data_IF_209235647964
#
_entry.id   IF_209235647964
#
_cell.length_a   1.000
_cell.length_b   1.000
_cell.length_c   1.000
_cell.angle_alpha   90.00
_cell.angle_beta   90.00
_cell.angle_gamma   90.00
#
_symmetry.space_group_name_H-M   'P 1'
#
loop_
_entity.id
_entity.type
_entity.pdbx_description
1 polymer ?
#
# COMPACT_ATOMS: atom_id res chain seq x y z
N UNK A 1 10.09 -14.09 -13.28
CA UNK A 1 9.22 -12.95 -12.64
C UNK A 1 7.28 -12.95 -13.19
N UNK A 2 6.60 -12.50 -11.97
CA UNK A 2 5.54 -12.72 -13.18
C UNK A 2 5.48 -10.87 -13.01
N UNK A 3 5.43 -10.63 -14.38
CA UNK A 3 4.99 -8.59 -14.34
C UNK A 3 3.25 -8.87 -13.90
N UNK A 4 2.47 -9.28 -14.57
CA UNK A 4 1.11 -9.63 -14.18
C UNK A 4 0.48 -11.06 -14.08
N UNK A 5 -0.63 -11.10 -13.43
CA UNK A 5 -1.25 -12.62 -13.46
C UNK A 5 -1.43 -13.44 -14.20
N UNK A 6 -1.31 -13.05 -15.60
CA UNK A 6 -1.41 -14.09 -16.80
C UNK A 6 -0.01 -14.59 -17.01
N UNK A 7 0.70 -14.11 -16.68
CA UNK A 7 2.27 -15.02 -16.31
C UNK A 7 2.62 -15.52 -15.55
N UNK A 8 1.92 -15.74 -13.97
CA UNK A 8 1.70 -16.54 -12.80
C UNK A 8 0.55 -17.26 -12.90
N UNK A 9 -0.22 -17.30 -13.78
CA UNK A 9 -1.22 -18.42 -13.79
C UNK A 9 -1.07 -19.41 -14.74
N UNK A 10 -0.49 -19.03 -16.35
CA UNK A 10 0.28 -19.57 -17.50
C UNK A 10 1.62 -20.52 -16.68
N UNK A 11 2.34 -20.29 -16.09
CA UNK A 11 3.33 -21.11 -15.89
C UNK A 11 3.13 -21.89 -14.34
N UNK A 12 1.74 -21.21 -13.36
CA UNK A 12 1.57 -22.76 -12.29
C UNK A 12 0.66 -23.69 -12.62
N UNK A 13 -0.22 -22.91 -13.66
CA UNK A 13 -1.60 -23.73 -13.79
C UNK A 13 -2.00 -24.09 -15.32
N UNK A 14 -0.76 -23.75 -16.00
CA UNK A 14 -0.94 -24.17 -17.25
C UNK A 14 -2.15 -23.59 -18.26
N UNK A 15 -3.26 -22.27 -17.79
CA UNK A 15 -4.04 -21.83 -18.31
C UNK A 15 -3.29 -20.49 -18.43
N UNK A 16 -3.97 -20.01 -19.95
CA UNK A 16 -4.05 -18.83 -20.57
C UNK A 16 -5.02 -18.18 -20.26
N UNK A 17 -5.30 -17.14 -19.53
CA UNK A 17 -6.43 -16.29 -19.37
C UNK A 17 -5.77 -14.73 -20.16
N UNK A 18 -6.32 -14.41 -20.96
CA UNK A 18 -5.93 -13.18 -21.43
C UNK A 18 -5.93 -12.23 -20.76
N UNK A 19 -7.19 -12.07 -19.78
CA UNK A 19 -7.86 -11.36 -19.09
C UNK A 19 -6.94 -10.21 -18.04
N UNK A 20 -6.09 -11.72 -17.28
CA UNK A 20 -5.42 -11.54 -16.51
C UNK A 20 -4.06 -10.40 -16.94
N UNK A 21 -3.80 -9.97 -17.97
CA UNK A 21 -2.80 -9.32 -18.22
C UNK A 21 -3.16 -8.01 -17.56
N UNK A 22 -4.60 -7.92 -17.49
CA UNK A 22 -4.89 -6.07 -16.70
C UNK A 22 -4.11 -6.30 -15.45
N UNK A 23 -3.97 -7.17 -14.85
CA UNK A 23 -3.69 -7.10 -13.44
C UNK A 23 -2.24 -7.83 -13.23
N UNK A 24 -1.92 -6.02 -13.27
CA UNK A 24 -0.10 -6.46 -12.76
C UNK A 24 0.04 -6.86 -11.42
N UNK A 25 1.10 -7.79 -11.44
CA UNK A 25 1.10 -8.45 -10.08
C UNK A 25 2.04 -7.45 -8.98
N UNK A 26 2.59 -6.36 -9.11
CA UNK A 26 2.82 -5.89 -7.97
C UNK A 26 1.50 -4.79 -7.46
N UNK A 27 0.83 -4.27 -8.19
CA UNK A 27 -0.75 -3.42 -7.81
C UNK A 27 -1.43 -4.46 -7.23
N UNK A 28 -1.85 -5.43 -7.60
CA UNK A 28 -2.29 -6.82 -7.13
C UNK A 28 -1.68 -7.00 -5.67
N UNK A 29 -0.43 -7.13 -5.09
CA UNK A 29 -0.05 -6.87 -3.98
C UNK A 29 -0.31 -5.94 -3.47
N UNK A 30 0.02 -4.76 -3.38
CA UNK A 30 -0.55 -3.25 -2.76
C UNK A 30 -1.80 -3.35 -2.72
N UNK A 31 -3.02 -3.79 -3.46
CA UNK A 31 -4.37 -3.93 -3.15
C UNK A 31 -4.59 -5.14 -2.11
N UNK A 32 -4.07 -6.05 -2.02
CA UNK A 32 -4.03 -7.03 -0.89
C UNK A 32 -3.24 -6.99 -0.02
N UNK A 33 -2.58 -5.96 0.49
CA UNK A 33 -1.53 -5.37 1.23
C UNK A 33 -2.67 -4.50 2.26
N UNK A 34 -3.48 -3.45 1.16
CA UNK A 34 -4.35 -2.58 1.78
C UNK A 34 -5.83 -3.42 2.52
N UNK A 35 -6.05 -4.67 2.08
CA UNK A 35 -7.41 -5.39 2.16
C UNK A 35 -6.83 -5.77 3.65
N UNK A 36 -5.73 -6.61 3.78
CA UNK A 36 -5.75 -7.62 4.82
C UNK A 36 -4.92 -6.40 5.70
N UNK A 37 -4.48 -5.40 5.54
CA UNK A 37 -4.03 -4.46 6.70
C UNK A 37 -5.07 -3.79 7.48
N UNK A 38 -6.08 -3.82 6.40
CA UNK A 38 -7.37 -2.71 7.22
C UNK A 38 -8.03 -3.88 8.09
N UNK A 39 -7.85 -4.80 8.09
CA UNK A 39 -8.19 -6.49 8.49
C UNK A 39 -7.60 -6.75 9.76
N UNK A 40 -6.11 -6.35 9.91
CA UNK A 40 -4.73 -6.61 10.91
C UNK A 40 -5.14 -5.61 12.07
N UNK A 41 -5.87 -3.94 11.80
CA UNK A 41 -5.62 -2.98 11.87
C UNK A 41 -7.29 -3.05 12.63
N UNK A 42 -8.58 -3.41 12.02
CA UNK A 42 -9.69 -3.78 12.94
C UNK A 42 -9.67 -4.79 13.40
N UNK A 43 -8.80 -5.40 13.71
CA UNK A 43 -8.53 -6.61 14.92
C UNK A 43 -7.80 -5.67 16.46
N UNK A 44 -6.70 -4.72 15.73
CA UNK A 44 -5.87 -4.22 16.54
C UNK A 44 -6.80 -2.70 17.56
N UNK A 45 -7.66 -2.54 16.87
CA UNK A 45 -8.62 -1.40 17.52
C UNK A 45 -9.34 -2.16 17.81
N UNK A 46 -10.24 -3.22 17.77
CA UNK A 46 -11.01 -4.04 18.51
C UNK A 46 -10.83 -4.52 20.01
N UNK A 47 -9.58 -4.48 20.25
CA UNK A 47 -8.86 -4.81 21.35
C UNK A 47 -8.50 -3.98 21.90
N UNK A 48 -7.89 -2.80 21.72
CA UNK A 48 -7.70 -1.87 22.45
C UNK A 48 -9.10 -1.03 22.60
N UNK A 49 -9.96 -1.07 22.25
CA UNK A 49 -11.26 -0.89 22.51
C UNK A 49 -11.92 -1.47 23.83
N UNK A 50 -11.36 -2.77 23.89
CA UNK A 50 -11.90 -4.26 25.05
C UNK A 50 -10.83 -3.28 26.14
N UNK A 51 -10.03 -2.77 25.62
CA UNK A 51 -8.93 -2.35 26.84
C UNK A 51 -9.56 -1.00 27.29
N UNK A 52 -10.44 -0.47 26.90
CA UNK A 52 -11.14 0.97 27.53
C UNK A 52 -10.28 1.96 27.05
N UNK A 53 -9.12 1.90 26.09
CA UNK A 53 -8.26 2.79 25.28
C UNK A 53 -9.03 3.52 24.69
N UNK A 54 -10.46 3.76 23.81
CA UNK A 54 -11.11 4.24 22.76
C UNK A 54 -12.23 4.49 23.39
N UNK A 55 -12.87 5.82 23.15
CA UNK A 55 -14.15 5.83 23.10
C UNK A 55 -15.22 5.93 21.88
N UNK A 56 -17.10 6.01 22.24
CA UNK A 56 -17.22 6.21 20.86
C UNK A 56 -17.73 7.17 20.41
N UNK A 57 -18.15 7.71 19.60
CA UNK A 57 -18.87 8.80 19.00
C UNK A 57 -20.06 8.60 18.43
N UNK A 58 -20.86 9.29 19.19
CA UNK A 58 -22.46 9.11 18.69
C UNK A 58 -23.05 10.19 17.66
N UNK A 59 -23.30 9.00 16.61
CA UNK A 59 -23.31 10.03 15.12
C UNK A 59 -25.14 9.66 14.88
N UNK A 60 -25.93 10.80 14.66
CA UNK A 60 -27.07 10.69 13.85
C UNK A 60 -27.23 9.84 12.53
N UNK A 61 -27.95 9.10 12.12
CA UNK A 61 -27.98 8.56 10.58
C UNK A 61 -29.14 8.36 10.30
N UNK A 62 -29.59 8.79 9.32
CA UNK A 62 -31.19 8.67 8.81
C UNK A 62 -30.63 7.23 7.96
N UNK A 63 -31.94 6.79 8.95
CA UNK A 63 -31.87 4.89 8.62
C UNK A 63 -33.46 4.80 7.43
N UNK A 64 -33.49 3.73 6.77
CA UNK A 64 -34.55 3.93 5.68
C UNK A 64 -34.78 4.90 4.61
N UNK A 65 -33.86 5.98 4.49
CA UNK A 65 -34.44 6.77 3.24
C UNK A 65 -34.20 6.22 1.97
N UNK A 66 -34.94 6.34 0.97
CA UNK A 66 -34.57 6.43 -0.63
C UNK A 66 -33.47 6.77 -1.03
N UNK A 67 -32.49 6.24 -2.29
CA UNK A 67 -31.66 6.80 -2.59
C UNK A 67 -31.21 7.83 -2.89
N UNK A 68 -30.73 8.64 -3.02
CA UNK A 68 -31.22 10.10 -3.17
C UNK A 68 -30.19 10.06 -4.98
N UNK A 69 -31.13 10.78 -5.79
CA UNK A 69 -30.32 11.07 -7.12
C UNK A 69 -28.85 11.14 -6.95
N UNK A 70 -28.09 11.86 -5.91
CA UNK A 70 -26.63 12.26 -6.21
C UNK A 70 -26.19 11.01 -6.49
N UNK A 71 -26.99 9.45 -5.18
CA UNK A 71 -26.23 8.76 -4.79
C UNK A 71 -26.23 7.73 -6.04
N UNK A 72 -27.23 7.73 -7.07
CA UNK A 72 -27.57 6.71 -8.05
C UNK A 72 -26.61 7.19 -8.88
N UNK A 73 -26.23 8.70 -9.17
CA UNK A 73 -25.52 8.91 -10.30
C UNK A 73 -24.37 9.15 -9.90
N UNK A 74 -23.84 8.89 -8.83
CA UNK A 74 -22.22 8.77 -8.33
C UNK A 74 -22.04 6.91 -8.73
N UNK A 75 -23.15 5.98 -8.33
CA UNK A 75 -23.03 4.81 -8.35
C UNK A 75 -23.15 4.63 -9.89
N UNK A 76 -23.95 5.45 -10.63
CA UNK A 76 -23.85 4.70 -12.20
C UNK A 76 -22.92 5.45 -12.68
N UNK A 77 -22.15 6.16 -12.85
CA UNK A 77 -20.61 7.10 -12.72
C UNK A 77 -18.98 5.82 -12.32
N UNK A 78 -19.26 5.33 -11.43
CA UNK A 78 -18.48 4.43 -11.03
C UNK A 78 -18.64 2.70 -11.71
N UNK A 79 -20.18 2.59 -12.30
CA UNK A 79 -20.52 1.12 -13.48
C UNK A 79 -19.91 1.85 -14.65
N UNK A 80 -19.95 2.81 -14.65
CA UNK A 80 -20.03 3.55 -16.17
C UNK A 80 -18.49 3.32 -16.73
N UNK A 81 -17.61 3.74 -15.55
CA UNK A 81 -15.87 4.16 -15.58
C UNK A 81 -15.86 2.36 -15.53
N UNK A 82 -16.28 1.42 -14.90
CA UNK A 82 -15.77 0.74 -14.21
C UNK A 82 -16.13 -0.86 -16.07
N UNK A 83 -17.07 -0.46 -16.76
CA UNK A 83 -17.42 -1.04 -17.69
C UNK A 83 -17.03 -0.17 -19.22
N UNK A 84 -16.45 1.04 -19.44
CA UNK A 84 -15.88 1.94 -19.95
C UNK A 84 -14.43 1.51 -20.17
N UNK A 85 -13.93 1.40 -19.08
CA UNK A 85 -12.64 0.67 -19.24
C UNK A 85 -11.94 -0.74 -18.85
N UNK A 86 -12.38 -1.36 -17.86
CA UNK A 86 -12.02 -2.65 -17.50
C UNK A 86 -13.05 -3.78 -18.60
N UNK A 87 -14.48 -3.77 -18.42
CA UNK A 87 -14.78 -4.07 -18.95
C UNK A 87 -14.50 -3.96 -20.49
N UNK A 88 -14.36 -2.71 -20.91
CA UNK A 88 -13.89 -2.63 -22.77
C UNK A 88 -12.97 -2.70 -22.97
N UNK A 89 -11.95 -3.00 -22.05
CA UNK A 89 -10.41 -3.89 -22.38
C UNK A 89 -10.68 -5.08 -23.07
N UNK A 90 -11.30 -5.95 -23.08
CA UNK A 90 -11.51 -7.38 -22.88
C UNK A 90 -12.54 -6.98 -24.72
N UNK A 91 -12.68 -6.21 -25.06
CA UNK A 91 -13.20 -6.31 -26.73
C UNK A 91 -12.32 -5.36 -27.41
N UNK A 92 -11.31 -4.91 -27.13
CA UNK A 92 -10.78 -3.76 -28.21
C UNK A 92 -9.49 -4.75 -28.20
N UNK A 93 -9.06 -4.86 -29.19
CA UNK A 93 -8.09 -6.02 -29.69
C UNK A 93 -6.48 -5.02 -29.17
N UNK A 94 -6.16 -3.98 -28.66
CA UNK A 94 -5.16 -3.45 -28.29
C UNK A 94 -4.92 -3.24 -26.74
N UNK A 95 -5.73 -3.29 -26.01
CA UNK A 95 -5.97 -3.16 -24.39
C UNK A 95 -5.19 -3.83 -23.64
N UNK A 96 -5.23 -5.19 -24.14
CA UNK A 96 -4.91 -6.22 -23.44
C UNK A 96 -3.05 -6.09 -23.40
N UNK A 97 -2.57 -5.78 -24.42
CA UNK A 97 -1.02 -5.15 -24.35
C UNK A 97 -0.68 -4.52 -24.22
N UNK A 98 -1.42 -3.38 -23.77
CA UNK A 98 -0.67 -2.37 -23.11
C UNK A 98 -2.03 -1.53 -22.09
N UNK A 99 -2.12 -2.03 -20.69
CA UNK A 99 -3.20 -2.35 -20.24
C UNK A 99 -2.93 -0.43 -19.79
N UNK A 100 -1.94 -0.19 -19.33
CA UNK A 100 -1.73 1.10 -18.61
C UNK A 100 -1.66 2.31 -19.34
N UNK A 101 -1.66 2.13 -20.45
CA UNK A 101 -1.27 3.17 -22.02
C UNK A 101 -3.29 3.35 -22.15
N UNK A 102 -3.78 2.18 -22.01
CA UNK A 102 -4.82 2.35 -22.76
C UNK A 102 -6.08 2.40 -21.15
N UNK A 103 -5.47 2.25 -19.72
CA UNK A 103 -6.82 3.32 -18.54
C UNK A 103 -6.35 4.18 -18.82
N UNK A 104 -5.41 5.05 -19.13
CA UNK A 104 -4.52 6.46 -19.20
C UNK A 104 -5.53 7.01 -20.45
N UNK A 105 -5.45 5.97 -21.55
CA UNK A 105 -6.04 7.15 -22.82
C UNK A 105 -7.56 7.22 -22.38
N UNK A 106 -8.09 7.93 -23.68
CA UNK A 106 -9.93 8.15 -23.99
C UNK A 106 -10.57 7.22 -24.28
N UNK A 107 -9.72 6.40 -25.37
CA UNK A 107 -10.55 5.10 -25.53
C UNK A 107 -11.16 4.17 -24.25
N UNK A 108 -12.02 3.52 -25.23
CA UNK A 108 -13.06 2.83 -24.05
C UNK A 108 -14.17 2.06 -24.91
N UNK A 109 -15.40 1.31 -24.16
CA UNK A 109 -16.48 0.90 -24.39
C UNK A 109 -16.94 1.69 -23.95
N UNK A 110 -18.10 2.09 -24.94
CA UNK A 110 -19.46 2.80 -24.85
C UNK A 110 -20.78 2.04 -24.05
N UNK A 111 -20.92 1.08 -24.71
CA UNK A 111 -22.09 0.11 -24.46
C UNK A 111 -21.81 -0.58 -23.05
N UNK A 112 -20.22 -0.68 -22.92
CA UNK A 112 -19.82 -1.52 -21.68
C UNK A 112 -20.12 -0.61 -20.64
N UNK A 113 -19.85 0.45 -21.15
CA UNK A 113 -19.79 1.73 -19.61
C UNK A 113 -21.09 2.27 -19.48
N UNK A 114 -22.27 2.25 -20.32
CA UNK A 114 -23.58 2.36 -20.40
C UNK A 114 -24.44 1.55 -19.40
N UNK A 115 -23.92 0.15 -19.88
CA UNK A 115 -24.98 -1.20 -19.76
C UNK A 115 -24.57 -1.27 -18.13
N UNK A 116 -23.14 -1.19 -17.65
CA UNK A 116 -22.89 -1.13 -16.21
C UNK A 116 -23.06 -0.15 -15.39
N UNK A 117 -23.28 0.83 -15.68
CA UNK A 117 -23.70 2.27 -14.90
C UNK A 117 -25.19 2.20 -14.53
N UNK A 118 -25.81 1.39 -15.55
CA UNK A 118 -27.42 1.29 -14.92
C UNK A 118 -27.06 0.35 -14.00
N UNK A 119 -26.83 -1.05 -14.33
CA UNK A 119 -26.68 -1.84 -13.56
C UNK A 119 -26.32 -1.97 -11.95
N UNK A 120 -25.07 -0.77 -11.79
CA UNK A 120 -25.05 -0.23 -10.32
C UNK A 120 -25.60 0.59 -9.83
N UNK A 121 -26.31 1.64 -10.32
CA UNK A 121 -27.39 2.38 -10.26
C UNK A 121 -28.91 1.55 -9.67
N UNK A 122 -28.97 0.61 -11.08
CA UNK A 122 -30.06 -0.54 -10.46
C UNK A 122 -30.12 -0.92 -9.15
N UNK A 123 -28.95 -1.20 -9.01
CA UNK A 123 -28.34 -2.19 -7.75
C UNK A 123 -28.43 -1.33 -6.43
N UNK A 124 -27.80 -0.77 -6.49
CA UNK A 124 -27.86 1.01 -5.59
C UNK A 124 -29.72 0.81 -5.29
N UNK A 125 -30.13 1.19 -5.88
CA UNK A 125 -32.09 1.25 -6.16
C UNK A 125 -32.25 0.39 -5.58
N UNK A 126 -32.53 -0.99 -5.38
CA UNK A 126 -32.62 -1.87 -4.92
C UNK A 126 -32.23 -2.15 -3.58
N UNK A 127 -30.96 -1.87 -3.44
CA UNK A 127 -30.46 -2.24 -2.14
C UNK A 127 -31.00 -1.31 -0.90
N UNK A 128 -31.52 0.20 -1.38
CA UNK A 128 -31.92 1.28 -0.57
C UNK A 128 -33.31 0.89 -0.55
N UNK A 129 -33.92 0.39 -1.62
CA UNK A 129 -35.34 -0.10 -1.63
C UNK A 129 -35.88 -1.27 -0.72
N UNK A 130 -34.83 -1.97 -0.50
CA UNK A 130 -34.83 -3.28 0.55
C UNK A 130 -34.90 -2.59 1.89
N UNK A 131 -34.13 -1.82 2.03
CA UNK A 131 -33.94 -0.72 3.30
C UNK A 131 -34.97 0.61 4.21
N UNK A 132 -35.60 0.28 3.16
CA UNK A 132 -36.65 1.10 3.20
C UNK A 132 -37.39 1.46 4.41
N UNK A 133 -37.49 2.14 5.03
CA UNK A 133 -38.75 2.20 5.98
C UNK A 133 -40.04 3.23 5.46
N UNK A 134 -40.92 3.28 6.23
CA UNK A 134 -42.32 3.82 5.58
C UNK A 134 -42.17 4.93 6.25
N UNK A 135 -41.23 5.45 7.13
CA UNK A 135 -40.49 7.04 7.56
C UNK A 135 -39.16 7.07 7.59
N UNK A 136 -38.35 7.57 7.54
CA UNK A 136 -36.81 7.54 7.77
C UNK A 136 -36.87 7.96 8.82
N UNK A 137 -35.86 7.29 9.90
CA UNK A 137 -36.17 7.50 11.39
C UNK A 137 -34.54 8.30 11.32
N UNK A 138 -34.34 9.33 12.08
CA UNK A 138 -32.97 9.47 12.81
C UNK A 138 -32.68 8.43 13.95
N UNK A 139 -31.61 7.74 13.90
CA UNK A 139 -31.08 6.91 14.43
C UNK A 139 -29.78 7.36 15.34
N UNK A 140 -29.63 7.37 15.64
CA UNK A 140 -28.24 7.71 17.08
C UNK A 140 -27.58 5.89 17.35
N UNK A 141 -26.25 6.21 16.26
CA UNK A 141 -25.57 4.95 16.70
C UNK A 141 -24.06 5.62 16.96
N UNK A 142 -23.52 4.41 17.87
CA UNK A 142 -22.16 4.56 18.47
C UNK A 142 -21.18 4.16 17.28
N UNK A 143 -20.73 5.20 16.78
CA UNK A 143 -19.17 4.58 15.92
C UNK A 143 -18.06 4.77 16.74
N UNK A 144 -17.72 3.25 16.22
CA UNK A 144 -16.20 3.19 17.41
C UNK A 144 -14.86 3.47 15.98
N UNK A 145 -13.85 3.52 17.02
CA UNK A 145 -12.60 3.71 15.53
C UNK A 145 -12.34 2.35 14.56
N UNK A 146 -12.68 1.31 15.30
CA UNK A 146 -12.29 0.01 14.14
C UNK A 146 -13.69 -0.22 13.48
N UNK A 147 -14.75 0.78 13.23
CA UNK A 147 -15.68 1.08 12.27
C UNK A 147 -15.02 1.84 11.13
N UNK A 148 -14.11 2.85 11.30
CA UNK A 148 -13.37 3.72 10.74
C UNK A 148 -12.64 3.47 10.02
N UNK A 149 -12.26 2.22 9.58
CA UNK A 149 -10.81 1.86 9.54
C UNK A 149 -10.36 1.48 8.09
N UNK A 150 -12.39 1.64 7.03
CA UNK A 150 -12.23 2.03 6.20
C UNK A 150 -11.78 3.77 5.68
N UNK A 151 -12.42 4.39 6.00
CA UNK A 151 -12.06 5.87 5.89
C UNK A 151 -10.97 6.06 6.45
N UNK A 152 -10.02 5.73 7.27
CA UNK A 152 -8.05 5.82 7.40
C UNK A 152 -8.10 5.06 5.88
N UNK A 153 -8.01 4.11 5.89
CA UNK A 153 -7.51 3.36 4.28
C UNK A 153 -7.74 4.14 3.16
N UNK A 154 -8.97 4.40 3.29
CA UNK A 154 -9.08 5.73 2.11
C UNK A 154 -8.43 7.40 2.04
N UNK A 155 -8.08 7.55 3.35
CA UNK A 155 -6.79 8.76 3.06
C UNK A 155 -6.19 8.17 2.91
N UNK A 156 -5.27 7.24 3.60
CA UNK A 156 -3.84 6.69 3.55
C UNK A 156 -3.97 6.56 1.75
N UNK A 157 -4.72 5.53 0.72
CA UNK A 157 -4.85 6.10 -0.23
C UNK A 157 -4.67 7.20 -0.90
N UNK A 158 -5.40 7.82 -0.86
CA UNK A 158 -5.58 9.32 -1.75
C UNK A 158 -4.46 10.33 -1.13
N UNK A 159 -4.04 10.45 0.15
CA UNK A 159 -3.61 11.18 0.57
C UNK A 159 -1.74 10.62 0.25
N UNK A 160 -1.89 9.28 0.45
CA UNK A 160 -0.63 8.94 0.08
C UNK A 160 -0.14 9.06 -1.47
N UNK A 161 -1.15 8.78 -2.23
CA UNK A 161 -0.99 8.75 -3.53
C UNK A 161 -0.77 10.68 -4.29
N UNK A 162 -1.05 11.43 -3.94
CA UNK A 162 -1.46 12.94 -3.74
C UNK A 162 -0.26 13.18 -3.55
N UNK A 163 0.30 13.06 -2.25
CA UNK A 163 1.32 13.19 -1.25
C UNK A 163 2.69 13.18 -2.59
N UNK A 164 2.56 11.22 -2.59
CA UNK A 164 3.98 10.72 -3.57
C UNK A 164 4.16 11.33 -4.84
N UNK A 165 3.07 12.22 -5.47
CA UNK A 165 2.94 12.83 -7.00
C UNK A 165 3.52 14.02 -6.48
N UNK A 166 2.74 14.71 -5.77
CA UNK A 166 3.47 16.61 -5.42
C UNK A 166 4.69 16.25 -5.39
N UNK A 167 5.31 15.50 -4.86
CA UNK A 167 6.69 15.41 -3.71
C UNK A 167 7.68 15.00 -5.07
N UNK A 168 7.62 13.80 -6.15
CA UNK A 168 8.03 13.65 -7.09
C UNK A 168 8.09 15.04 -7.97
N UNK A 169 7.28 15.38 -8.50
CA UNK A 169 7.11 16.97 -9.02
C UNK A 169 7.90 18.27 -8.68
N UNK A 170 7.74 18.28 -7.29
CA UNK A 170 8.47 19.78 -6.23
C UNK A 170 10.21 18.70 -6.63
N UNK A 171 10.63 17.59 -6.79
CA UNK A 171 11.81 17.27 -6.56
C UNK A 171 12.20 17.14 -7.59
N UNK A 172 11.82 17.20 -8.95
CA UNK A 172 11.93 17.18 -10.05
C UNK A 172 11.54 18.52 -10.80
N UNK A 173 11.38 19.87 -10.48
CA UNK A 173 10.67 20.40 -10.76
C UNK A 173 11.18 21.09 -12.26
N UNK A 174 12.45 21.02 -12.63
CA UNK A 174 12.66 21.08 -14.36
C UNK A 174 11.90 20.37 -14.87
N UNK A 175 11.96 19.36 -14.67
CA UNK A 175 10.92 18.33 -15.27
C UNK A 175 9.14 18.96 -15.62
N UNK A 176 9.10 18.93 -14.09
CA UNK A 176 7.53 19.11 -13.75
C UNK A 176 7.39 20.41 -15.02
N UNK A 177 8.02 21.40 -14.79
CA UNK A 177 8.00 22.79 -15.73
C UNK A 177 8.26 22.26 -17.53
N UNK A 178 8.10 21.81 -17.24
CA UNK A 178 8.79 21.63 -18.63
C UNK A 178 6.85 20.65 -19.33
N UNK A 179 6.45 19.85 -18.96
CA UNK A 179 5.05 19.12 -19.27
C UNK A 179 4.19 18.88 -17.98
N UNK A 180 3.93 19.82 -17.40
CA UNK A 180 2.98 19.83 -16.37
C UNK A 180 2.15 19.18 -16.22
N UNK A 181 1.14 18.79 -17.13
CA UNK A 181 -0.23 18.32 -16.76
C UNK A 181 0.07 16.41 -17.00
N UNK A 182 1.53 16.22 -18.64
CA UNK A 182 1.86 15.05 -18.69
C UNK A 182 2.22 14.72 -17.11
N UNK A 183 2.99 15.06 -16.07
CA UNK A 183 3.77 14.72 -15.12
C UNK A 183 2.55 14.58 -13.81
N UNK A 184 1.42 14.87 -13.80
CA UNK A 184 0.44 15.02 -13.00
C UNK A 184 0.01 13.82 -13.54
N UNK A 185 -0.29 13.22 -14.91
CA UNK A 185 -1.50 12.34 -15.08
C UNK A 185 -0.84 11.30 -15.34
N UNK A 186 0.45 11.23 -15.19
CA UNK A 186 1.02 9.78 -15.09
C UNK A 186 1.65 9.26 -14.14
N UNK A 187 1.35 7.73 -14.50
CA UNK A 187 1.20 6.68 -13.23
C UNK A 187 2.69 6.80 -12.96
N UNK A 188 3.76 6.95 -13.14
CA UNK A 188 5.06 6.61 -12.95
C UNK A 188 5.48 8.25 -12.04
N UNK A 189 6.73 7.67 -11.31
CA UNK A 189 7.18 8.95 -10.77
C UNK A 189 6.20 9.72 -9.14
N UNK A 190 6.90 8.60 -8.19
CA UNK A 190 5.83 8.79 -7.04
C UNK A 190 7.20 8.69 -6.10
N UNK A 191 7.28 10.02 -5.12
CA UNK A 191 8.08 10.11 -3.61
C UNK A 191 7.84 9.15 -2.98
N UNK A 192 8.14 8.22 -2.31
CA UNK A 192 7.54 7.20 -1.37
C UNK A 192 7.10 8.34 0.38
N UNK A 193 8.16 9.49 0.30
CA UNK A 193 8.35 10.38 1.37
C UNK A 193 7.08 11.09 1.68
N UNK A 194 6.71 11.97 0.25
CA UNK A 194 5.93 12.87 0.17
C UNK A 194 4.40 11.88 0.39
N UNK A 195 4.02 10.96 -0.06
CA UNK A 195 3.01 9.77 0.35
C UNK A 195 2.69 9.90 2.21
N UNK A 196 4.17 9.59 2.47
CA UNK A 196 4.43 8.83 4.00
C UNK A 196 3.72 10.27 4.73
N UNK A 197 4.30 11.42 4.69
CA UNK A 197 3.77 12.55 5.24
C UNK A 197 2.63 13.31 5.06
N UNK A 198 2.08 13.18 3.64
CA UNK A 198 0.72 13.29 3.29
C UNK A 198 -0.34 12.58 3.82
N UNK A 199 0.00 10.96 4.12
CA UNK A 199 -1.43 10.30 4.36
C UNK A 199 -0.90 10.80 6.28
N UNK A 200 -0.03 10.48 6.25
CA UNK A 200 -0.11 10.56 7.98
C UNK A 200 -0.39 12.00 8.62
N UNK A 201 -0.24 13.09 7.47
CA UNK A 201 -0.89 14.55 7.78
C UNK A 201 -2.33 14.04 8.08
N UNK A 202 -3.01 13.61 7.20
CA UNK A 202 -4.25 13.57 7.06
C UNK A 202 -5.06 12.54 8.00
N UNK A 203 -3.97 11.32 8.48
CA UNK A 203 -4.89 10.25 8.91
C UNK A 203 -4.81 10.90 10.49
N UNK A 204 -3.55 11.67 11.17
CA UNK A 204 -3.93 12.85 12.16
C UNK A 204 -4.80 13.42 12.37
N UNK A 205 -5.15 14.57 11.49
CA UNK A 205 -6.35 15.05 10.87
C UNK A 205 -7.79 14.30 11.35
N UNK A 206 -7.56 13.69 10.58
CA UNK A 206 -8.74 13.19 10.68
C UNK A 206 -9.15 12.27 12.29
N UNK A 207 -7.99 11.62 12.61
CA UNK A 207 -8.63 11.01 13.96
C UNK A 207 -8.58 11.74 15.22
N UNK A 208 -7.91 13.21 14.78
CA UNK A 208 -8.08 14.71 15.79
C UNK A 208 -9.50 14.87 15.77
N UNK A 209 -9.91 15.47 14.13
CA UNK A 209 -11.70 15.39 14.10
C UNK A 209 -13.05 14.65 14.60
N UNK A 210 -12.35 12.96 14.80
CA UNK A 210 -12.92 12.04 15.09
C UNK A 210 -13.09 11.48 16.47
N UNK A 211 -12.28 12.53 17.04
CA UNK A 211 -11.78 12.44 18.67
C UNK A 211 -10.98 11.19 19.32
N UNK A 212 -10.34 10.09 17.96
CA UNK A 212 -10.05 9.09 17.90
C UNK A 212 -8.21 9.84 18.69
N UNK A 213 -7.93 8.87 20.08
CA UNK A 213 -6.56 9.18 19.91
C UNK A 213 -5.49 8.67 19.11
N UNK A 214 -4.85 9.92 18.69
CA UNK A 214 -4.26 9.58 17.74
C UNK A 214 -2.35 8.72 18.34
N UNK A 215 -2.60 8.79 19.73
CA UNK A 215 -1.00 8.13 20.13
C UNK A 215 -1.68 6.09 20.36
N UNK A 216 -3.26 6.22 20.51
CA UNK A 216 -2.97 4.67 20.61
C UNK A 216 -3.41 4.05 18.91
N UNK A 217 -3.67 4.67 18.34
CA UNK A 217 -3.88 4.61 16.96
C UNK A 217 -2.82 4.58 16.28
N UNK A 218 -1.93 5.48 16.79
CA UNK A 218 -0.34 4.97 16.31
C UNK A 218 0.20 3.57 16.84
N UNK A 219 -0.03 3.06 18.02
CA UNK A 219 0.02 2.18 18.50
C UNK A 219 -0.45 0.94 18.04
N UNK A 220 -1.87 1.09 17.30
CA UNK A 220 -2.28 0.02 16.81
C UNK A 220 -2.13 -0.17 14.91
N UNK A 221 -1.50 0.92 14.71
CA UNK A 221 -0.76 1.16 13.20
C UNK A 221 0.48 0.34 13.70
N UNK A 222 1.22 0.60 14.14
CA UNK A 222 2.44 -0.42 14.41
C UNK A 222 2.87 -1.55 14.26
N UNK A 223 2.30 -2.49 14.25
CA UNK A 223 2.36 -3.82 13.36
C UNK A 223 1.51 -3.70 12.67
N UNK A 224 0.59 -3.29 11.92
CA UNK A 224 -0.54 -2.99 10.90
C UNK A 224 0.43 -2.30 9.65
N UNK A 225 1.60 -1.60 9.96
CA UNK A 225 2.12 -0.82 8.81
C UNK A 225 3.43 -2.54 8.77
N UNK A 226 3.95 -2.69 9.29
CA UNK A 226 5.05 -3.59 9.09
C UNK A 226 4.43 -5.05 8.92
N UNK A 227 2.93 -5.12 8.57
CA UNK A 227 2.59 -6.36 7.89
C UNK A 227 2.57 -5.76 6.52
N UNK A 228 1.86 -4.50 6.25
CA UNK A 228 1.66 -3.90 5.18
C UNK A 228 3.04 -3.58 4.48
N UNK A 229 3.44 -3.60 4.76
CA UNK A 229 5.31 -3.37 4.34
C UNK A 229 5.93 -4.44 3.95
N UNK A 230 5.53 -6.22 4.18
CA UNK A 230 5.97 -7.53 3.90
C UNK A 230 5.13 -7.71 3.21
N UNK A 231 3.84 -7.32 3.02
CA UNK A 231 2.80 -7.93 1.67
C UNK A 231 3.34 -6.75 0.34
N UNK A 232 3.76 -5.24 0.49
CA UNK A 232 4.14 -4.56 0.02
C UNK A 232 5.31 -4.79 -1.32
N UNK A 233 6.10 -5.58 -0.22
CA UNK A 233 7.36 -6.47 -0.67
C UNK A 233 7.37 -6.84 -1.39
N UNK A 234 6.42 -8.23 -1.67
CA UNK A 234 5.72 -9.64 -1.68
C UNK A 234 5.55 -8.53 -3.36
N UNK A 235 5.06 -7.75 -3.60
CA UNK A 235 4.58 -6.82 -4.89
C UNK A 235 6.53 -7.04 -5.50
N UNK A 236 7.28 -6.73 -5.26
CA UNK A 236 8.14 -6.22 -5.60
C UNK A 236 8.99 -7.01 -5.97
N UNK A 237 8.92 -8.23 -5.16
CA UNK A 237 9.59 -9.52 -5.53
C UNK A 237 9.44 -10.66 -6.23
N UNK A 238 7.87 -10.24 -6.66
CA UNK A 238 6.90 -10.80 -7.84
C UNK A 238 7.28 -10.05 -8.98
N UNK A 239 6.95 -8.57 -9.21
CA UNK A 239 7.53 -8.20 -10.34
C UNK A 239 8.96 -8.00 -10.85
N UNK A 240 9.45 -8.37 -9.90
CA UNK A 240 11.02 -7.57 -10.30
C UNK A 240 10.49 -6.32 -10.54
N UNK A 241 10.63 -5.35 -9.85
CA UNK A 241 10.21 -3.44 -10.07
C UNK A 241 11.64 -2.63 -9.65
N UNK A 242 12.69 -3.68 -9.44
CA UNK A 242 13.84 -3.05 -9.14
C UNK A 242 14.27 -2.93 -7.90
N UNK A 243 13.62 -3.28 -7.11
CA UNK A 243 14.07 -3.08 -5.71
C UNK A 243 15.20 -3.84 -5.07
N UNK A 244 15.44 -4.56 -6.00
CA UNK A 244 17.06 -5.33 -5.58
C UNK A 244 18.09 -4.96 -4.71
N UNK A 245 19.33 -5.74 -4.45
CA UNK A 245 20.73 -5.33 -4.08
C UNK A 245 21.60 -5.13 -4.98
N UNK A 246 22.87 -5.10 -4.52
CA UNK A 246 23.79 -4.63 -5.24
C UNK A 246 24.13 -6.43 -6.04
N UNK A 247 24.99 -6.52 -6.79
CA UNK A 247 25.68 -7.37 -7.25
C UNK A 247 26.25 -8.26 -6.31
N UNK A 248 25.68 -9.45 -6.26
CA UNK A 248 26.02 -10.72 -5.17
C UNK A 248 27.50 -11.48 -5.41
N UNK A 249 28.28 -11.33 -5.68
CA UNK A 249 29.59 -12.04 -6.10
C UNK A 249 30.23 -12.87 -4.68
N UNK A 250 29.32 -13.04 -3.46
CA UNK A 250 29.74 -13.45 -2.38
C UNK A 250 29.27 -15.06 -2.57
N UNK A 251 29.99 -15.87 -2.04
CA UNK A 251 30.07 -17.37 -2.13
C UNK A 251 28.61 -17.58 -1.15
N UNK A 252 27.84 -18.59 -1.51
CA UNK A 252 26.79 -19.04 -0.64
C UNK A 252 27.34 -19.40 0.63
N UNK A 253 26.42 -19.18 1.73
CA UNK A 253 26.79 -19.05 2.94
C UNK A 253 26.47 -20.48 3.55
N UNK A 254 25.67 -21.18 2.79
CA UNK A 254 25.08 -22.51 3.65
C UNK A 254 24.63 -23.07 1.99
N UNK A 255 25.25 -24.86 2.03
CA UNK A 255 25.43 -25.15 0.79
C UNK A 255 23.50 -26.20 0.43
N UNK A 256 22.90 -26.27 1.33
CA UNK A 256 21.17 -26.59 1.37
C UNK A 256 20.34 -25.14 1.00
N UNK A 257 21.30 -24.15 1.25
CA UNK A 257 20.08 -23.17 0.73
C UNK A 257 20.33 -23.00 -0.81
N UNK A 258 18.67 -22.49 -1.37
CA UNK A 258 18.55 -22.35 -2.56
C UNK A 258 19.25 -20.91 -3.06
N UNK A 259 19.80 -21.37 -4.17
CA UNK A 259 20.36 -19.99 -4.82
C UNK A 259 20.09 -18.92 -4.95
N UNK A 260 18.82 -18.77 -5.55
CA UNK A 260 17.41 -17.62 -5.74
C UNK A 260 17.18 -16.81 -4.14
N UNK A 261 17.95 -17.63 -2.75
CA UNK A 261 17.30 -16.88 -1.87
C UNK A 261 19.00 -16.45 -1.57
N UNK A 262 20.28 -16.58 -1.80
CA UNK A 262 21.15 -15.30 -1.72
C UNK A 262 21.12 -14.66 -2.78
N UNK A 263 21.39 -15.16 -3.84
CA UNK A 263 21.69 -14.36 -5.51
C UNK A 263 21.06 -14.61 -6.17
N UNK A 264 19.96 -13.51 -7.07
CA UNK A 264 19.12 -14.15 -8.01
C UNK A 264 19.03 -13.07 -9.23
N UNK A 265 18.67 -13.55 -10.06
CA UNK A 265 19.08 -12.90 -11.79
C UNK A 265 17.97 -11.97 -11.94
N UNK A 266 16.61 -12.18 -11.06
CA UNK A 266 15.74 -11.71 -11.30
C UNK A 266 14.73 -11.81 -12.45
N UNK A 267 14.90 -12.69 -13.82
CA UNK A 267 14.55 -12.66 -14.40
C UNK A 267 13.20 -12.84 -15.28
N UNK A 268 12.84 -12.05 -16.41
CA UNK A 268 11.25 -11.34 -16.50
C UNK A 268 11.13 -9.98 -15.61
N UNK A 269 11.84 -9.75 -15.15
CA UNK A 269 11.56 -8.06 -14.37
C UNK A 269 10.90 -7.32 -15.31
N UNK A 270 9.72 -6.60 -14.37
CA UNK A 270 8.87 -5.35 -15.15
C UNK A 270 9.53 -4.40 -16.01
N UNK A 271 11.04 -3.99 -15.78
CA UNK A 271 12.10 -3.19 -15.84
C UNK A 271 12.81 -3.07 -17.10
N UNK A 272 12.52 -4.49 -17.61
CA UNK A 272 13.29 -4.58 -18.50
C UNK A 272 15.10 -4.54 -18.37
N UNK A 273 15.62 -4.63 -17.24
CA UNK A 273 16.52 -4.46 -16.56
C UNK A 273 17.70 -5.77 -17.24
N UNK A 274 19.28 -5.52 -17.34
CA UNK A 274 19.95 -6.66 -17.70
C UNK A 274 19.63 -7.28 -19.16
N UNK A 275 20.54 -8.41 -19.32
CA UNK A 275 20.87 -8.77 -21.06
C UNK A 275 19.39 -10.01 -21.62
N UNK A 276 19.39 -9.59 -22.55
CA UNK A 276 18.53 -10.90 -22.83
C UNK A 276 18.40 -11.85 -23.25
N UNK A 277 17.37 -12.71 -22.43
CA UNK A 277 17.10 -14.38 -21.87
C UNK A 277 17.43 -15.27 -23.67
N UNK A 278 18.33 -15.88 -23.62
CA UNK A 278 18.46 -16.45 -24.84
C UNK A 278 17.39 -17.53 -25.09
N UNK A 279 16.42 -17.47 -26.41
CA UNK A 279 15.11 -17.65 -27.31
C UNK A 279 14.18 -17.33 -26.50
N UNK A 280 13.91 -16.22 -25.64
CA UNK A 280 13.34 -15.38 -25.57
C UNK A 280 12.50 -14.36 -26.50
N UNK A 281 10.83 -14.59 -26.77
CA UNK A 281 10.67 -13.19 -27.38
C UNK A 281 9.68 -12.71 -26.72
N UNK A 282 9.34 -11.04 -27.08
CA UNK A 282 8.23 -10.52 -26.49
C UNK A 282 8.57 -9.76 -24.94
N UNK A 283 7.37 -9.64 -24.41
CA UNK A 283 7.79 -8.62 -23.19
C UNK A 283 8.78 -9.02 -22.00
N UNK A 284 9.08 -8.27 -21.50
CA UNK A 284 10.04 -8.92 -20.03
C UNK A 284 10.77 -10.19 -19.96
N UNK A 285 12.35 -9.73 -21.41
CA UNK A 285 12.82 -10.96 -21.89
C UNK A 285 14.57 -11.13 -21.16
N UNK A 286 14.32 -9.75 -19.99
CA UNK A 286 15.58 -9.78 -19.41
C UNK A 286 15.74 -10.17 -18.22
N UNK A 287 16.83 -10.74 -17.91
CA UNK A 287 17.33 -10.93 -17.05
C UNK A 287 19.32 -10.10 -16.63
N UNK A 288 19.35 -10.39 -15.20
CA UNK A 288 20.08 -9.37 -14.16
C UNK A 288 21.63 -10.15 -14.48
N UNK A 289 22.67 -9.94 -14.98
CA UNK A 289 23.68 -10.48 -14.66
C UNK A 289 25.22 -9.72 -14.78
N UNK A 290 26.16 -9.57 -13.51
CA UNK A 290 25.76 -11.02 -12.55
C UNK A 290 24.68 -10.69 -11.64
N UNK A 291 24.13 -11.80 -10.55
CA UNK A 291 22.86 -12.01 -9.53
C UNK A 291 22.93 -11.18 -8.77
N UNK A 292 22.07 -10.76 -8.13
CA UNK A 292 22.01 -9.49 -7.26
C UNK A 292 21.48 -10.01 -5.72
N UNK A 293 21.79 -9.28 -4.77
CA UNK A 293 21.40 -9.66 -3.76
C UNK A 293 19.74 -9.24 -3.61
N UNK A 294 18.65 -10.44 -3.19
CA UNK A 294 17.44 -10.76 -3.49
C UNK A 294 16.72 -9.46 -1.67
N UNK A 295 16.87 -8.13 -1.69
CA UNK A 295 16.88 -7.47 -0.63
C UNK A 295 15.04 -7.46 -0.73
N UNK A 296 14.08 -7.03 -1.52
CA UNK A 296 12.58 -7.46 -1.23
C UNK A 296 12.41 -8.86 -0.67
N UNK A 297 12.99 -9.60 -0.86
CA UNK A 297 12.91 -11.58 -0.53
C UNK A 297 13.18 -10.94 1.10
N UNK A 298 14.40 -10.48 1.42
CA UNK A 298 14.91 -10.00 2.79
C UNK A 298 14.13 -9.48 3.69
N UNK A 299 13.79 -8.62 2.77
CA UNK A 299 12.99 -7.30 3.45
C UNK A 299 11.22 -7.76 3.82
N UNK A 300 10.59 -9.24 3.18
CA UNK A 300 9.60 -9.89 3.53
C UNK A 300 9.77 -10.54 5.02
N UNK A 301 10.79 -11.38 4.74
CA UNK A 301 11.24 -12.37 5.66
C UNK A 301 11.12 -11.49 7.09
N UNK A 302 11.94 -10.37 6.77
CA UNK A 302 12.42 -9.46 8.10
C UNK A 302 10.97 -9.08 8.87
N UNK A 303 10.30 -8.44 7.88
CA UNK A 303 9.17 -7.36 7.57
C UNK A 303 8.30 -8.56 8.53
N UNK A 304 7.70 -10.13 8.08
CA UNK A 304 6.90 -11.01 8.90
C UNK A 304 7.37 -11.23 10.49
N UNK A 305 9.06 -11.18 10.47
CA UNK A 305 9.33 -11.66 11.97
C UNK A 305 9.25 -10.36 12.80
N UNK A 306 9.31 -9.05 12.09
CA UNK A 306 9.38 -7.79 12.93
C UNK A 306 7.58 -7.77 13.52
N UNK A 307 6.74 -8.07 12.61
CA UNK A 307 5.41 -7.94 12.33
C UNK A 307 5.14 -8.95 13.64
N UNK A 308 5.47 -10.09 13.98
CA UNK A 308 5.24 -11.24 14.74
C UNK A 308 5.55 -10.81 16.07
N UNK A 309 7.13 -10.15 16.33
CA UNK A 309 7.55 -9.98 17.30
C UNK A 309 6.81 -8.83 18.19
N UNK A 310 5.96 -7.60 17.03
CA UNK A 310 5.31 -6.83 17.65
C UNK A 310 3.79 -6.66 17.73
N UNK A 311 3.58 -8.27 17.10
CA UNK A 311 1.90 -8.65 17.63
C UNK A 311 2.57 -9.26 19.19
N UNK A 312 3.17 -10.03 19.23
CA UNK A 312 3.27 -10.47 20.43
C UNK A 312 3.58 -9.49 21.68
N UNK A 313 4.52 -8.30 21.33
CA UNK A 313 4.80 -7.54 22.45
C UNK A 313 3.28 -6.43 22.85
N UNK A 314 2.77 -6.31 21.77
CA UNK A 314 1.54 -5.49 22.18
C UNK A 314 0.68 -5.82 22.83
N UNK A 315 0.55 -7.04 23.69
CA UNK A 315 -0.17 -7.69 24.88
C UNK A 315 0.86 -7.09 26.00
N UNK A 316 2.25 -6.94 26.17
CA UNK A 316 3.15 -6.97 26.90
C UNK A 316 3.17 -5.49 27.49
N UNK A 317 3.24 -4.44 26.54
CA UNK A 317 3.81 -3.02 26.08
C UNK A 317 2.06 -2.48 26.29
N UNK A 318 1.78 -2.12 27.38
CA UNK A 318 0.29 -1.60 27.97
C UNK A 318 0.67 -0.04 28.15
N UNK A 319 1.57 0.98 28.40
CA UNK A 319 1.71 2.25 28.02
C UNK A 319 1.48 2.82 26.23
N UNK A 320 0.98 3.58 26.28
CA UNK A 320 0.71 4.06 24.60
C UNK A 320 2.15 4.98 24.04
N UNK A 321 2.08 4.51 23.09
CA UNK A 321 3.22 5.26 22.58
C UNK A 321 4.45 4.05 22.14
N UNK A 322 4.75 3.25 23.34
CA UNK A 322 5.82 2.38 23.39
C UNK A 322 5.56 0.90 22.43
N UNK A 323 4.61 0.80 21.83
CA UNK A 323 4.63 -0.36 20.99
C UNK A 323 4.68 0.56 19.42
N UNK A 324 4.22 1.79 19.31
CA UNK A 324 4.84 2.57 18.32
C UNK A 324 6.83 2.86 18.37
N UNK A 325 6.77 3.30 19.44
CA UNK A 325 8.42 3.44 19.94
C UNK A 325 9.66 2.48 18.95
N UNK A 326 8.74 0.60 19.84
CA UNK A 326 9.12 -0.28 19.41
C UNK A 326 9.35 -0.29 18.01
N UNK A 327 7.88 -0.13 17.33
CA UNK A 327 8.03 -0.25 15.56
C UNK A 327 9.36 0.86 15.10
N UNK A 328 8.98 1.59 15.31
CA UNK A 328 9.85 2.60 14.95
C UNK A 328 12.05 2.08 14.83
N UNK A 329 12.23 1.93 16.11
CA UNK A 329 13.60 0.96 16.85
C UNK A 329 13.60 -0.26 15.57
N UNK A 330 12.63 -1.46 15.41
CA UNK A 330 12.94 -2.32 14.31
C UNK A 330 12.70 -1.79 12.92
N UNK A 331 11.94 -1.20 12.27
CA UNK A 331 12.01 -0.85 11.17
C UNK A 331 12.79 -0.15 10.72
N UNK A 332 13.57 0.91 11.92
CA UNK A 332 14.82 2.08 11.37
C UNK A 332 16.19 0.92 11.71
N UNK A 333 16.36 -0.04 12.14
CA UNK A 333 17.37 -1.40 12.50
C UNK A 333 17.22 -2.15 10.83
N UNK A 334 15.72 -2.55 10.88
CA UNK A 334 15.66 -3.26 9.63
C UNK A 334 16.32 -2.60 8.07
N UNK A 335 15.83 -1.48 8.08
CA UNK A 335 15.79 -0.62 6.61
C UNK A 335 17.47 -0.28 6.77
N UNK A 336 17.96 0.31 8.06
CA UNK A 336 19.68 0.55 8.02
C UNK A 336 20.39 -0.34 7.43
N UNK A 337 20.06 -1.37 8.12
CA UNK A 337 20.55 -3.18 7.36
C UNK A 337 20.87 -3.19 6.25
N UNK A 338 19.21 -3.27 5.41
CA UNK A 338 18.81 -3.61 4.00
C UNK A 338 19.64 -2.93 3.01
N UNK A 339 19.56 -1.35 3.46
CA UNK A 339 20.08 -0.56 3.00
C UNK A 339 21.95 -0.48 2.31
N UNK A 340 23.02 -0.86 3.35
CA UNK A 340 23.81 -1.70 3.16
C UNK A 340 23.94 -2.93 1.90
N UNK A 341 23.41 -3.08 1.05
CA UNK A 341 23.39 -4.32 0.30
C UNK A 341 21.92 -4.20 -0.66
N UNK A 342 21.74 -2.58 -0.58
CA UNK A 342 20.58 -1.80 -1.62
C UNK A 342 21.71 -1.47 -2.67
N UNK A 343 20.96 -0.87 -4.07
CA UNK A 343 21.66 0.11 -5.00
C UNK A 343 20.61 1.23 -4.81
N UNK A 344 21.38 2.40 -3.96
CA UNK A 344 21.04 3.85 -3.52
C UNK A 344 21.99 4.94 -3.52
N UNK A 345 21.51 5.72 -4.03
CA UNK A 345 22.36 7.20 -4.02
C UNK A 345 22.97 7.73 -2.46
N UNK A 346 24.60 7.87 -2.86
CA UNK A 346 25.00 8.22 -1.35
C UNK A 346 25.19 9.75 -1.30
N UNK A 347 25.20 10.55 -0.14
CA UNK A 347 25.43 11.98 0.13
C UNK A 347 27.04 12.34 0.17
N UNK A 348 27.77 12.34 -1.41
CA UNK A 348 29.00 12.60 -1.28
C UNK A 348 29.28 13.53 -0.14
N UNK A 349 28.18 14.95 0.11
CA UNK A 349 29.11 15.92 0.56
C UNK A 349 28.84 15.66 2.25
N UNK A 350 28.46 14.33 2.57
CA UNK A 350 28.44 13.99 4.28
C UNK A 350 29.68 13.46 4.60
N UNK A 351 30.03 13.56 5.69
CA UNK A 351 30.81 12.29 6.01
C UNK A 351 30.29 11.28 6.54
N UNK A 352 31.27 10.31 6.15
CA UNK A 352 30.38 8.41 5.68
C UNK A 352 29.45 8.40 5.09
N UNK A 353 29.26 9.45 4.04
CA UNK A 353 28.56 9.51 2.49
C UNK A 353 27.22 8.61 2.85
N UNK A 354 26.60 9.09 4.29
CA UNK A 354 25.30 8.35 4.20
C UNK A 354 24.43 8.00 3.03
N UNK A 355 23.48 7.65 2.98
CA UNK A 355 21.98 7.42 1.86
C UNK A 355 21.15 8.43 2.72
N UNK A 356 19.78 8.60 1.91
CA UNK A 356 18.95 9.09 2.51
C UNK A 356 18.22 8.15 3.75
N UNK A 357 18.52 7.01 3.32
CA UNK A 357 17.24 5.72 4.35
C UNK A 357 18.13 5.82 5.53
N UNK A 358 19.20 5.46 5.64
CA UNK A 358 20.55 5.55 6.60
C UNK A 358 20.16 6.64 7.87
N UNK A 359 19.81 7.69 7.27
CA UNK A 359 19.61 8.94 7.67
C UNK A 359 18.31 9.10 8.44
N UNK A 360 17.35 8.75 7.62
CA UNK A 360 15.75 8.54 8.33
C UNK A 360 15.36 7.45 9.19
N UNK A 361 16.44 6.31 9.15
CA UNK A 361 16.93 4.90 9.76
C UNK A 361 16.83 5.50 11.21
N UNK A 362 18.57 6.22 10.99
CA UNK A 362 19.01 6.88 12.48
C UNK A 362 17.55 7.30 13.12
N UNK A 363 17.05 8.51 12.99
CA UNK A 363 16.01 9.50 13.15
C UNK A 363 14.63 8.12 13.57
N UNK A 364 14.75 7.13 13.22
CA UNK A 364 13.63 6.67 13.37
C UNK A 364 13.58 5.84 14.40
N UNK A 365 15.50 5.18 14.99
CA UNK A 365 15.31 4.36 15.53
C UNK A 365 15.70 5.91 17.35
N UNK A 366 16.06 6.59 16.98
CA UNK A 366 16.28 7.61 18.04
C UNK A 366 14.82 7.94 18.23
N UNK A 367 14.07 8.21 17.71
CA UNK A 367 12.60 8.33 17.94
C UNK A 367 11.92 7.84 18.55
N UNK A 368 11.90 6.70 18.22
CA UNK A 368 11.62 5.03 18.50
C UNK A 368 12.07 4.86 20.41
N UNK A 369 13.26 5.17 20.71
CA UNK A 369 13.87 5.26 21.92
C UNK A 369 13.59 6.35 22.88
N UNK A 370 13.29 7.25 22.60
CA UNK A 370 13.04 8.81 23.27
C UNK A 370 11.57 8.11 23.53
N UNK A 371 10.37 7.82 22.62
CA UNK A 371 9.26 6.87 22.72
C UNK A 371 9.36 6.13 23.93
N UNK A 372 10.21 4.97 23.93
CA UNK A 372 9.76 4.07 24.94
C UNK A 372 10.26 4.57 26.06
N UNK A 373 10.72 5.55 26.38
CA UNK A 373 11.70 6.01 27.50
C UNK A 373 10.66 6.78 27.65
N UNK A 374 10.08 7.44 27.21
CA UNK A 374 9.01 8.83 27.49
C UNK A 374 7.79 8.58 27.61
N UNK A 375 7.56 7.43 27.29
CA UNK A 375 6.11 7.60 27.16
C UNK A 375 5.21 7.59 27.85
N UNK A 376 6.13 6.53 29.53
CA UNK A 376 5.35 6.79 30.72
C UNK A 376 4.74 8.28 31.25
N UNK A 377 6.14 9.05 31.08
CA UNK A 377 5.51 10.34 30.91
C UNK A 377 4.78 11.12 30.25
N UNK A 378 4.99 11.06 29.35
CA UNK A 378 3.82 11.49 28.61
C UNK A 378 2.38 11.01 28.39
N UNK A 379 2.40 9.82 28.53
CA UNK A 379 1.34 8.92 28.30
C UNK A 379 0.52 8.64 29.58
N UNK A 380 1.58 8.00 30.51
CA UNK A 380 0.96 7.00 31.79
C UNK A 380 -0.05 7.47 32.53
N UNK A 381 -0.54 8.93 32.61
CA UNK A 381 -1.78 9.64 33.27
C UNK A 381 -2.96 9.49 32.39
N UNK A 382 -3.02 8.90 30.83
CA UNK A 382 -3.96 8.63 30.06
C UNK A 382 -4.89 7.25 30.19
N UNK A 383 -4.55 6.30 31.27
CA UNK A 383 -4.94 5.25 31.85
C UNK A 383 -6.04 5.21 32.56
N UNK A 384 -6.03 6.14 33.13
CA UNK A 384 -7.11 6.24 34.26
C UNK A 384 -7.91 7.62 34.36
N UNK A 385 -9.02 7.37 33.45
CA UNK A 385 -10.02 7.84 33.77
C UNK A 385 -10.92 7.11 32.81
#
# INVERSE_FOLDING_TARGET
MYPNLYYAFKDIFGVELEGLKLVNSFGFFVALSFILSAWVLTLELKRKQNLGQFTYTEEKIMVGATASISELLINFLLGFVFGFKILGAFVIDSALNDPQSFILSTNGSWPFGILVGIVFAGLKWWEKNKQKLAKPEERVIRIWPHDRVGDIVLYAALFGFLGAKIFHNLENWNEFAKDPIGALISFSGLTFYGGLICAGAAIIYYARKRKISVIHLADAMAPTMMFAYAFGRIGCQVSGDGDWGIPNLNPKPFSWMPDWLWAYNYPHNVIGEGKLITGCEGPYCNELIPAVYPTPLYEIIACFLLFTVLWIYRKKLKVAGQLSGLYLILNGLERFFIEKIRVNTKYEALPFQPTQAELISFVMIVTGIVLMVKAKDWFGKSQIN
#
